data_IF_164466129541
#
_entry.id   IF_164466129541
#
_cell.length_a   1.000
_cell.length_b   1.000
_cell.length_c   1.000
_cell.angle_alpha   90.00
_cell.angle_beta   90.00
_cell.angle_gamma   90.00
#
_symmetry.space_group_name_H-M   'P 1'
#
loop_
_entity.id
_entity.type
_entity.pdbx_description
1 polymer ?
#
# COMPACT_ATOMS: atom_id res chain seq x y z
N UNK A 1 15.18 -4.88 -18.20
CA UNK A 1 16.53 -4.98 -17.16
C UNK A 1 16.20 -5.98 -16.11
N UNK A 2 17.38 -7.08 -15.73
CA UNK A 2 17.51 -8.01 -14.91
C UNK A 2 17.14 -8.29 -13.69
N UNK A 3 16.79 -8.83 -12.62
CA UNK A 3 17.10 -8.49 -11.23
C UNK A 3 16.78 -10.17 -10.12
N UNK A 4 17.86 -10.44 -9.45
CA UNK A 4 17.96 -11.62 -8.58
C UNK A 4 17.72 -11.15 -7.63
N UNK A 5 16.98 -11.49 -6.37
CA UNK A 5 17.10 -11.71 -5.02
C UNK A 5 16.75 -12.69 -4.41
N UNK A 6 17.59 -13.01 -2.76
CA UNK A 6 18.03 -14.29 -2.48
C UNK A 6 17.42 -14.02 -0.66
N UNK A 7 16.78 -14.41 -0.03
CA UNK A 7 16.66 -14.12 1.04
C UNK A 7 16.25 -15.79 1.93
N UNK A 8 16.38 -16.31 3.11
CA UNK A 8 16.31 -17.25 3.76
C UNK A 8 14.60 -16.73 4.71
N UNK A 9 13.94 -17.70 5.00
CA UNK A 9 12.45 -17.70 5.74
C UNK A 9 12.79 -18.97 7.10
N UNK A 10 13.07 -18.54 8.04
CA UNK A 10 12.99 -19.79 9.39
C UNK A 10 11.50 -20.50 9.74
N UNK A 11 10.91 -21.22 8.26
CA UNK A 11 9.66 -21.47 8.22
C UNK A 11 9.89 -22.85 7.23
N UNK A 12 8.97 -24.24 7.21
CA UNK A 12 9.04 -25.24 6.29
C UNK A 12 8.13 -24.69 5.03
N UNK A 13 9.08 -24.81 3.36
CA UNK A 13 7.97 -24.53 2.35
C UNK A 13 6.56 -24.71 2.16
N UNK A 14 5.95 -25.73 3.17
CA UNK A 14 4.37 -25.14 2.86
C UNK A 14 4.15 -24.53 3.65
N UNK A 15 4.43 -24.11 4.82
CA UNK A 15 4.38 -23.06 5.68
C UNK A 15 4.12 -21.70 5.36
N UNK A 16 5.48 -21.74 4.25
CA UNK A 16 5.68 -20.11 3.01
C UNK A 16 4.98 -20.09 2.18
N UNK A 17 4.69 -21.09 1.76
CA UNK A 17 3.44 -21.41 0.57
C UNK A 17 2.05 -21.03 0.73
N UNK A 18 1.81 -21.82 1.63
CA UNK A 18 0.57 -21.22 2.54
C UNK A 18 0.28 -19.26 2.53
N UNK A 19 1.43 -19.37 2.61
CA UNK A 19 1.19 -17.40 3.12
C UNK A 19 1.55 -16.85 2.12
N UNK A 20 2.15 -17.41 0.47
CA UNK A 20 2.23 -16.94 -0.29
C UNK A 20 1.19 -17.10 -1.40
N UNK A 21 0.47 -17.68 -0.58
CA UNK A 21 -1.28 -18.07 -1.16
C UNK A 21 -2.27 -17.14 -0.88
N UNK A 22 -1.94 -16.27 -0.19
CA UNK A 22 -2.59 -15.21 0.58
C UNK A 22 -2.01 -13.29 0.10
N UNK A 23 -2.61 -13.37 -1.12
CA UNK A 23 -1.55 -12.31 -2.24
C UNK A 23 -1.70 -11.03 -1.65
N UNK A 24 -2.98 -10.72 -0.14
CA UNK A 24 -3.34 -9.28 0.34
C UNK A 24 -1.89 -9.23 1.25
N UNK A 25 -1.90 -10.29 1.94
CA UNK A 25 -1.11 -10.62 3.37
C UNK A 25 0.24 -10.31 2.78
N UNK A 26 0.83 -11.00 1.47
CA UNK A 26 2.02 -11.39 0.97
C UNK A 26 1.92 -9.44 0.78
N UNK A 27 1.40 -8.48 0.12
CA UNK A 27 1.47 -7.51 -0.28
C UNK A 27 1.86 -6.50 1.01
N UNK A 28 0.70 -6.78 2.26
CA UNK A 28 1.19 -6.16 3.38
C UNK A 28 2.74 -6.35 3.91
N UNK A 29 3.43 -7.54 3.91
CA UNK A 29 4.31 -7.44 4.01
C UNK A 29 5.71 -5.87 3.47
N UNK A 30 5.14 -5.93 1.66
CA UNK A 30 5.94 -5.41 1.01
C UNK A 30 5.88 -3.62 1.87
N UNK A 31 7.10 -3.24 1.90
CA UNK A 31 7.09 -1.61 2.03
C UNK A 31 6.61 -0.64 1.36
N UNK A 32 6.31 0.74 2.24
CA UNK A 32 5.59 1.41 1.28
C UNK A 32 4.16 1.18 1.21
N UNK A 33 3.59 0.14 0.93
CA UNK A 33 2.26 -0.32 0.26
C UNK A 33 1.46 0.66 1.37
N UNK A 34 0.17 1.45 0.51
CA UNK A 34 -0.60 2.07 0.51
C UNK A 34 -1.67 1.46 0.75
N UNK A 35 -2.32 0.66 -0.31
CA UNK A 35 -3.12 0.25 -0.40
C UNK A 35 -3.01 -1.58 -1.50
N UNK A 36 -4.02 -2.49 -1.07
CA UNK A 36 -3.85 -3.68 -1.72
C UNK A 36 -5.64 -4.36 -1.98
N UNK A 37 -6.32 -4.85 -3.02
CA UNK A 37 -7.02 -4.95 -3.20
C UNK A 37 -7.35 -5.87 -4.03
N UNK A 38 -8.01 -6.93 -3.88
CA UNK A 38 -8.28 -8.43 -4.72
C UNK A 38 -9.41 -8.19 -5.41
N UNK A 39 -8.86 -8.20 -6.83
CA UNK A 39 -9.87 -7.74 -8.00
C UNK A 39 -10.02 -8.71 -8.75
N UNK A 40 -10.20 -9.86 -8.49
CA UNK A 40 -10.62 -11.03 -8.95
C UNK A 40 -10.11 -12.03 -9.91
N UNK A 41 -10.08 -13.44 -10.03
CA UNK A 41 -9.47 -14.52 -10.93
C UNK A 41 -7.86 -14.00 -10.95
N UNK A 42 -7.34 -14.54 -10.27
CA UNK A 42 -5.80 -14.30 -9.88
C UNK A 42 -5.02 -12.89 -10.32
N UNK A 43 -5.57 -11.82 -9.59
CA UNK A 43 -5.68 -10.63 -10.00
C UNK A 43 -5.33 -9.79 -8.56
N UNK A 44 -4.28 -8.80 -8.54
CA UNK A 44 -4.35 -7.64 -7.40
C UNK A 44 -4.29 -5.97 -8.55
N UNK A 45 -4.46 -4.91 -7.40
CA UNK A 45 -4.62 -3.95 -7.38
C UNK A 45 -3.74 -2.98 -6.26
N UNK A 46 -2.63 -2.46 -6.77
CA UNK A 46 -2.03 -2.12 -5.79
C UNK A 46 -1.32 -0.57 -5.76
N UNK A 47 -1.31 -0.18 -4.57
CA UNK A 47 -0.78 1.46 -4.57
C UNK A 47 0.25 1.10 -3.36
N UNK A 48 1.93 2.16 -3.99
CA UNK A 48 2.78 1.51 -3.47
C UNK A 48 3.93 2.67 -3.26
N UNK A 49 4.19 3.04 -2.23
CA UNK A 49 5.31 4.23 -2.68
C UNK A 49 6.74 3.58 -1.97
N UNK A 50 7.65 4.01 -3.13
CA UNK A 50 9.36 3.56 -3.49
C UNK A 50 9.96 4.77 -3.74
N UNK A 51 11.19 4.51 -3.18
CA UNK A 51 12.38 5.58 -3.19
C UNK A 51 12.96 4.54 -4.00
N UNK A 52 13.63 5.80 -5.06
CA UNK A 52 14.26 5.52 -6.57
C UNK A 52 15.72 6.53 -6.51
N UNK A 53 16.46 6.30 -5.84
CA UNK A 53 17.91 7.35 -5.27
C UNK A 53 17.24 8.48 -5.06
N UNK A 54 17.15 9.70 -5.40
CA UNK A 54 16.62 10.88 -4.99
C UNK A 54 15.06 11.17 -4.90
N UNK A 55 14.51 10.52 -6.12
CA UNK A 55 13.36 10.23 -6.05
C UNK A 55 12.42 9.61 -5.00
N UNK A 56 11.71 10.23 -4.72
CA UNK A 56 10.23 9.35 -4.16
C UNK A 56 8.87 9.08 -4.67
N UNK A 57 7.98 7.58 -5.53
CA UNK A 57 7.62 7.64 -6.32
C UNK A 57 6.15 6.79 -5.54
N UNK A 58 4.95 7.08 -6.04
CA UNK A 58 4.03 6.75 -5.48
C UNK A 58 3.29 5.84 -7.06
N UNK A 59 3.51 4.79 -6.73
CA UNK A 59 2.83 3.74 -8.50
C UNK A 59 1.47 3.13 -7.78
N UNK A 60 0.61 3.44 -9.06
CA UNK A 60 -0.40 2.41 -9.26
C UNK A 60 0.12 1.28 -9.85
N UNK A 61 -0.53 -0.18 -9.49
CA UNK A 61 0.43 -1.28 -10.05
C UNK A 61 -1.29 -2.42 -10.31
N UNK A 62 -1.65 -3.29 -11.38
CA UNK A 62 -2.10 -4.12 -11.50
C UNK A 62 -1.13 -5.64 -11.81
N UNK A 63 -1.40 -6.53 -10.65
CA UNK A 63 -0.32 -7.85 -10.45
C UNK A 63 -1.22 -8.80 -11.05
N UNK A 64 -0.88 -9.96 -11.73
CA UNK A 64 -1.71 -10.89 -12.28
C UNK A 64 -0.81 -12.16 -12.23
N UNK A 65 -1.46 -13.19 -11.30
CA UNK A 65 -0.48 -14.58 -11.01
C UNK A 65 -0.48 -15.40 -12.28
N UNK A 66 0.40 -15.85 -12.91
CA UNK A 66 0.39 -16.28 -14.34
C UNK A 66 0.72 -18.15 -13.61
N UNK A 67 0.94 -18.21 -12.93
CA UNK A 67 1.54 -19.67 -12.66
C UNK A 67 2.01 -20.31 -11.25
N UNK A 68 1.36 -21.48 -10.79
CA UNK A 68 1.54 -21.84 -9.39
C UNK A 68 1.88 -23.54 -9.99
N UNK A 69 3.13 -23.54 -9.00
CA UNK A 69 3.55 -25.26 -8.81
C UNK A 69 3.41 -25.46 -6.76
N UNK A 70 2.69 -26.00 -6.70
CA UNK A 70 2.73 -26.02 -4.72
C UNK A 70 4.18 -26.20 -4.37
N UNK A 71 4.53 -25.37 -3.19
CA UNK A 71 5.76 -25.45 -2.78
C UNK A 71 6.81 -25.43 -3.36
N UNK A 72 6.86 -24.98 -4.60
CA UNK A 72 8.04 -24.93 -5.00
C UNK A 72 8.52 -23.81 -6.13
N UNK A 73 7.13 -23.64 -6.95
CA UNK A 73 7.15 -21.68 -7.76
C UNK A 73 5.45 -21.40 -7.92
N UNK A 74 5.87 -19.90 -7.59
CA UNK A 74 4.89 -18.88 -8.31
C UNK A 74 5.16 -17.67 -8.99
N UNK A 75 4.41 -17.99 -10.36
CA UNK A 75 5.23 -17.17 -11.24
C UNK A 75 3.66 -15.84 -11.32
N UNK A 76 4.13 -14.19 -11.29
CA UNK A 76 3.30 -13.52 -12.05
C UNK A 76 3.99 -12.03 -12.79
N UNK A 77 3.18 -11.51 -13.15
CA UNK A 77 3.25 -10.29 -14.21
C UNK A 77 2.41 -9.27 -13.41
N UNK A 78 3.22 -7.81 -13.59
CA UNK A 78 2.70 -6.38 -13.16
C UNK A 78 2.95 -5.52 -14.32
N UNK A 79 1.70 -4.49 -14.20
CA UNK A 79 2.17 -3.54 -15.34
C UNK A 79 1.53 -2.21 -14.09
N UNK A 80 2.52 -1.23 -14.21
CA UNK A 80 1.84 0.04 -13.52
C UNK A 80 2.01 1.29 -14.01
N UNK A 81 1.53 2.53 -13.62
CA UNK A 81 2.19 3.50 -13.51
C UNK A 81 2.37 4.75 -12.29
N UNK A 82 3.54 5.78 -12.35
CA UNK A 82 3.65 6.27 -11.44
C UNK A 82 2.51 7.62 -11.23
N UNK A 83 1.94 7.69 -10.18
CA UNK A 83 1.16 8.93 -9.77
C UNK A 83 1.14 9.71 -9.24
N UNK A 84 2.80 9.99 -8.40
CA UNK A 84 2.94 11.31 -8.06
C UNK A 84 4.60 10.73 -8.09
N UNK A 85 5.18 11.97 -8.06
CA UNK A 85 6.65 11.68 -7.92
C UNK A 85 7.20 11.96 -9.76
N UNK A 86 8.00 10.81 -9.84
CA UNK A 86 8.12 10.17 -11.43
C UNK A 86 7.21 10.40 -12.07
N UNK A 87 7.58 10.24 -13.49
CA UNK A 87 6.68 10.30 -14.56
C UNK A 87 7.05 9.19 -15.24
N UNK A 88 5.49 7.83 -15.50
CA UNK A 88 5.91 6.88 -16.25
C UNK A 88 5.10 5.53 -15.90
N UNK A 89 5.73 5.18 -17.15
CA UNK A 89 4.78 3.54 -16.29
C UNK A 89 6.01 2.32 -16.64
N UNK A 90 5.72 0.92 -16.19
CA UNK A 90 6.77 -0.08 -15.90
C UNK A 90 5.50 -1.41 -16.48
N UNK A 91 6.37 -2.39 -16.73
CA UNK A 91 5.79 -3.66 -16.76
C UNK A 91 7.13 -4.41 -16.35
N UNK A 92 6.54 -5.82 -15.30
CA UNK A 92 7.64 -6.73 -14.96
C UNK A 92 6.71 -8.43 -14.99
N UNK A 93 7.82 -9.09 -15.58
CA UNK A 93 7.63 -10.94 -15.26
C UNK A 93 8.14 -11.18 -14.17
N UNK A 94 7.75 -11.48 -13.29
CA UNK A 94 8.77 -12.18 -12.23
C UNK A 94 8.62 -14.15 -11.47
N UNK A 95 9.62 -14.54 -11.48
CA UNK A 95 9.34 -16.20 -10.90
C UNK A 95 9.94 -15.76 -9.35
N UNK A 96 9.04 -16.19 -8.64
CA UNK A 96 9.59 -16.67 -7.07
C UNK A 96 9.24 -18.35 -6.60
N UNK A 97 10.89 -18.25 -6.89
CA UNK A 97 11.47 -20.49 -6.35
C UNK A 97 11.24 -20.42 -4.86
N UNK A 98 10.82 -21.45 -4.37
CA UNK A 98 10.98 -21.87 -2.97
C UNK A 98 12.12 -22.92 -2.90
N UNK A 99 12.94 -23.20 -1.87
CA UNK A 99 13.42 -24.41 -1.65
C UNK A 99 13.75 -25.10 -0.30
N UNK A 100 13.30 -26.06 0.06
CA UNK A 100 13.94 -26.78 1.23
C UNK A 100 15.55 -26.44 1.81
N UNK A 101 15.35 -25.98 2.71
CA UNK A 101 17.00 -25.72 3.24
C UNK A 101 16.87 -26.70 4.91
N UNK A 102 17.74 -27.09 5.38
CA UNK A 102 17.53 -27.97 7.17
C UNK A 102 17.31 -26.88 7.97
N UNK A 103 17.43 -25.52 7.61
CA UNK A 103 16.54 -24.42 8.98
C UNK A 103 15.18 -23.70 8.56
N UNK A 104 15.18 -24.03 6.94
CA UNK A 104 13.39 -23.44 6.57
C UNK A 104 13.41 -23.63 5.41
N UNK A 105 13.35 -22.22 4.83
CA UNK A 105 13.08 -22.19 3.15
C UNK A 105 14.25 -21.16 2.63
N UNK A 106 14.64 -21.47 1.41
CA UNK A 106 15.55 -20.32 0.65
C UNK A 106 14.79 -19.95 -0.30
N UNK A 107 14.35 -18.63 -0.29
CA UNK A 107 13.09 -17.69 -1.17
C UNK A 107 13.92 -17.76 -2.60
N UNK A 108 14.41 -17.95 -3.41
CA UNK A 108 14.63 -16.58 -4.66
C UNK A 108 12.93 -15.54 -5.37
N UNK A 109 13.52 -14.69 -5.90
CA UNK A 109 12.93 -13.85 -6.78
C UNK A 109 13.58 -13.16 -7.78
N UNK A 110 13.75 -13.65 -8.58
CA UNK A 110 13.66 -13.47 -10.18
C UNK A 110 12.35 -12.43 -10.79
N UNK A 111 13.14 -11.59 -11.49
CA UNK A 111 12.13 -10.59 -12.55
C UNK A 111 13.09 -9.82 -13.37
N UNK A 112 12.17 -9.38 -14.69
CA UNK A 112 12.89 -8.49 -15.59
C UNK A 112 11.64 -7.42 -15.42
N UNK A 113 11.63 -6.45 -15.39
CA UNK A 113 11.40 -5.25 -15.55
C UNK A 113 12.00 -4.51 -16.66
N UNK A 114 10.63 -3.46 -17.41
CA UNK A 114 10.76 -2.75 -18.33
C UNK A 114 10.16 -1.41 -17.97
N UNK A 115 10.92 0.14 -17.78
CA UNK A 115 10.77 1.33 -17.40
C UNK A 115 10.21 1.65 -18.56
N UNK A 116 9.50 2.96 -18.72
CA UNK A 116 9.30 3.74 -19.52
C UNK A 116 9.08 5.30 -18.87
N UNK A 117 8.73 6.43 -19.86
CA UNK A 117 8.80 8.09 -19.59
C UNK A 117 10.45 7.81 -18.83
N UNK A 118 10.37 9.12 -17.52
CA UNK A 118 11.59 9.44 -17.09
C UNK A 118 11.80 8.40 -15.68
N UNK A 119 10.91 7.27 -15.51
CA UNK A 119 11.22 6.60 -14.95
C UNK A 119 12.03 5.25 -15.83
N UNK A 120 11.90 5.54 -17.08
CA UNK A 120 13.28 5.00 -17.89
C UNK A 120 14.78 5.40 -17.87
N UNK A 121 14.61 6.45 -17.37
CA UNK A 121 16.14 6.73 -17.04
C UNK A 121 17.04 6.79 -15.64
N UNK A 122 16.19 5.81 -14.76
CA UNK A 122 16.76 5.39 -13.52
C UNK A 122 17.80 3.85 -13.97
N UNK A 123 18.55 3.91 -13.59
CA UNK A 123 19.93 3.26 -14.25
C UNK A 123 19.62 1.66 -13.13
N UNK A 124 20.05 0.55 -13.58
CA UNK A 124 20.24 -0.43 -13.19
C UNK A 124 20.25 -0.69 -11.66
N UNK A 125 21.38 0.13 -11.27
CA UNK A 125 21.79 -0.13 -10.10
C UNK A 125 21.39 0.32 -9.09
N UNK A 126 20.49 1.56 -9.39
CA UNK A 126 19.30 2.23 -7.99
C UNK A 126 17.98 1.67 -8.10
N UNK A 127 17.99 0.67 -9.34
CA UNK A 127 16.44 -0.33 -9.18
C UNK A 127 17.13 -1.54 -8.42
N UNK A 128 18.20 -2.03 -8.38
CA UNK A 128 18.70 -2.98 -7.91
C UNK A 128 18.95 -2.81 -6.56
N UNK A 129 19.74 -1.15 -6.36
CA UNK A 129 19.54 -1.73 -4.59
C UNK A 129 18.03 -1.10 -3.74
N UNK A 130 17.45 -0.82 -4.23
CA UNK A 130 16.07 -0.39 -3.75
C UNK A 130 15.38 -1.78 -3.60
N UNK A 131 15.55 -2.56 -5.04
CA UNK A 131 14.80 -3.83 -4.79
C UNK A 131 15.18 -4.83 -3.36
N UNK A 132 16.83 -4.56 -3.19
CA UNK A 132 17.84 -4.94 -2.12
C UNK A 132 16.87 -5.02 -0.89
N UNK A 133 17.06 -3.43 -1.05
CA UNK A 133 16.21 -2.82 0.82
C UNK A 133 15.27 -3.54 1.20
N UNK A 134 14.26 -3.77 -0.20
CA UNK A 134 12.66 -3.73 -0.19
C UNK A 134 12.66 -5.63 0.36
N UNK A 135 13.44 -6.22 -0.32
CA UNK A 135 13.54 -7.51 0.49
C UNK A 135 14.01 -8.10 1.10
N UNK A 136 15.04 -7.27 2.12
CA UNK A 136 15.04 -7.23 3.42
C UNK A 136 14.51 -6.91 4.59
N UNK A 137 13.76 -5.83 3.98
CA UNK A 137 12.14 -5.48 5.30
C UNK A 137 11.07 -6.53 4.76
N UNK A 138 10.75 -6.71 3.43
CA UNK A 138 9.84 -7.96 3.36
C UNK A 138 10.02 -9.23 3.98
N UNK A 139 11.27 -9.95 4.18
CA UNK A 139 11.86 -10.77 4.23
C UNK A 139 11.23 -10.65 6.65
N UNK A 140 11.65 -10.05 7.03
CA UNK A 140 11.53 -9.46 8.45
C UNK A 140 10.21 -9.40 8.41
N UNK A 141 9.24 -8.88 7.68
CA UNK A 141 7.67 -8.57 7.88
C UNK A 141 7.06 -9.77 8.15
N UNK A 142 7.75 -10.88 6.67
CA UNK A 142 6.98 -11.94 6.55
C UNK A 142 7.41 -12.78 7.61
N UNK A 143 8.59 -12.86 7.98
CA UNK A 143 8.99 -13.90 9.43
C UNK A 143 8.07 -13.90 10.49
N UNK A 144 7.78 -12.12 11.10
CA UNK A 144 6.89 -11.50 11.92
C UNK A 144 5.60 -11.84 11.66
N UNK A 145 5.25 -12.12 10.30
CA UNK A 145 3.71 -12.56 9.90
C UNK A 145 3.40 -14.18 9.88
N UNK A 146 4.41 -14.63 9.80
CA UNK A 146 4.26 -16.17 10.09
C UNK A 146 4.40 -17.07 11.54
N UNK A 147 5.62 -15.73 12.15
CA UNK A 147 5.70 -15.96 13.90
C UNK A 147 4.22 -16.00 14.82
N UNK A 148 3.22 -14.99 13.86
CA UNK A 148 1.32 -14.52 14.66
C UNK A 148 2.05 -13.07 15.19
N UNK A 149 2.93 -12.73 15.31
CA UNK A 149 3.42 -11.12 16.16
C UNK A 149 3.35 -9.76 14.29
N UNK A 150 1.31 -10.03 14.24
CA UNK A 150 1.09 -8.98 13.59
C UNK A 150 1.24 -7.81 13.98
N UNK A 151 1.95 -6.50 12.83
CA UNK A 151 2.18 -5.33 12.60
C UNK A 151 0.86 -4.51 13.29
N UNK A 152 1.27 -3.55 14.18
CA UNK A 152 -0.47 -2.91 14.54
C UNK A 152 -0.97 -2.36 13.26
N UNK A 153 -2.08 -2.89 12.67
CA UNK A 153 -2.96 -2.34 11.67
C UNK A 153 -3.67 -0.76 12.31
N UNK A 154 -3.43 -0.21 11.31
CA UNK A 154 -3.99 0.99 11.55
C UNK A 154 -5.14 1.06 11.15
N UNK A 155 -5.68 0.35 12.12
CA UNK A 155 -7.53 0.35 11.99
C UNK A 155 -8.04 1.84 12.38
N UNK A 156 -8.84 1.99 11.09
CA UNK A 156 -9.51 4.05 11.53
C UNK A 156 -10.17 4.00 12.45
N UNK A 157 -10.01 4.94 13.58
CA UNK A 157 -10.61 4.93 14.50
C UNK A 157 -12.44 5.72 14.09
N UNK A 158 -13.29 4.68 14.16
CA UNK A 158 -14.81 5.31 13.49
C UNK A 158 -14.95 5.22 15.51
N UNK A 159 -14.88 6.08 16.11
CA UNK A 159 -15.45 6.78 17.19
C UNK A 159 -16.36 7.61 17.30
N UNK A 160 -17.34 7.26 16.53
CA UNK A 160 -19.00 7.85 17.42
C UNK A 160 -19.01 8.21 18.46
N UNK A 161 -19.19 9.04 19.14
CA UNK A 161 -19.30 9.00 20.48
C UNK A 161 -20.79 8.64 20.32
N UNK A 162 -21.41 8.17 21.43
CA UNK A 162 -23.33 7.99 21.92
C UNK A 162 -23.34 8.79 22.56
N UNK A 163 -24.99 9.12 22.45
CA UNK A 163 -25.74 9.49 23.55
C UNK A 163 -25.65 9.53 25.05
N UNK A 164 -25.61 10.47 25.45
CA UNK A 164 -26.51 10.93 27.20
C UNK A 164 -26.89 11.69 27.44
N UNK A 165 -28.20 11.45 27.28
CA UNK A 165 -29.28 12.90 27.99
C UNK A 165 -29.08 12.78 29.64
N UNK A 166 -29.04 13.76 29.85
CA UNK A 166 -29.18 13.92 31.42
C UNK A 166 -30.15 15.22 31.62
N UNK A 167 -31.40 15.78 31.60
CA UNK A 167 -31.61 17.24 31.61
C UNK A 167 -31.89 16.98 33.31
N UNK A 168 -31.69 18.31 33.95
CA UNK A 168 -31.99 18.74 35.52
C UNK A 168 -32.42 20.27 35.21
N UNK A 169 -33.83 20.31 35.70
CA UNK A 169 -34.48 21.45 35.31
C UNK A 169 -34.14 22.97 36.75
N UNK A 170 -33.70 23.91 36.41
CA UNK A 170 -33.50 25.10 37.72
C UNK A 170 -34.64 25.96 36.70
N UNK A 171 -35.36 26.45 37.25
CA UNK A 171 -36.48 27.58 37.22
C UNK A 171 -35.68 28.52 38.32
N UNK A 172 -35.53 29.83 37.69
CA UNK A 172 -35.87 31.00 38.66
C UNK A 172 -35.93 32.08 38.04
N UNK A 173 -36.51 32.98 38.56
CA UNK A 173 -37.22 33.78 37.29
C UNK A 173 -37.26 36.24 37.79
N UNK A 174 -35.34 35.65 36.91
CA UNK A 174 -35.15 37.30 37.14
C UNK A 174 -34.57 37.86 35.59
N UNK A 175 -35.90 38.25 34.74
CA UNK A 175 -36.15 39.33 34.60
C UNK A 175 -34.49 40.32 33.98
N UNK A 176 -34.11 40.30 32.89
CA UNK A 176 -34.33 41.48 31.66
C UNK A 176 -33.77 42.64 31.89
N UNK A 177 -32.38 42.73 32.10
CA UNK A 177 -31.40 43.76 32.54
C UNK A 177 -29.85 42.96 31.81
N UNK A 178 -29.74 43.04 30.49
CA UNK A 178 -30.02 44.33 29.41
C UNK A 178 -29.90 43.59 27.73
N UNK A 179 -30.96 44.83 27.20
CA UNK A 179 -31.02 44.61 25.96
C UNK A 179 -29.57 45.73 25.51
N UNK A 180 -29.85 45.65 23.82
CA UNK A 180 -28.94 46.55 23.06
C UNK A 180 -27.11 45.84 23.46
N UNK A 181 -26.44 45.63 22.46
CA UNK A 181 -26.61 45.66 20.99
C UNK A 181 -25.73 44.21 20.77
N UNK A 182 -26.08 43.74 19.32
CA UNK A 182 -26.41 44.14 17.85
C UNK A 182 -27.15 43.18 17.02
N UNK A 183 -27.84 43.87 15.88
CA UNK A 183 -27.88 43.18 14.47
C UNK A 183 -26.43 42.46 13.82
N UNK A 184 -27.17 40.55 13.36
CA UNK A 184 -27.49 40.08 12.89
C UNK A 184 -28.30 40.65 11.31
N UNK A 185 -27.47 40.85 10.10
CA UNK A 185 -28.54 40.40 9.01
C UNK A 185 -26.98 39.22 7.92
N UNK A 186 -28.05 38.88 7.12
CA UNK A 186 -27.58 37.63 6.52
C UNK A 186 -27.69 37.83 5.01
N UNK A 187 -26.79 37.87 3.75
CA UNK A 187 -26.98 37.43 2.17
C UNK A 187 -26.07 37.23 1.45
N UNK A 188 -25.96 35.53 1.33
CA UNK A 188 -26.46 34.87 0.35
C UNK A 188 -26.35 35.16 -1.30
N UNK A 189 -25.13 34.30 -1.58
CA UNK A 189 -25.20 33.70 -3.11
C UNK A 189 -25.13 34.28 -4.48
N UNK A 190 -23.60 34.25 -5.15
CA UNK A 190 -23.53 33.74 -6.03
C UNK A 190 -22.76 33.01 -6.60
N UNK A 191 -23.35 31.94 -7.45
CA UNK A 191 -22.37 30.91 -8.49
C UNK A 191 -22.49 31.61 -9.55
N UNK A 192 -21.84 31.02 -10.68
CA UNK A 192 -21.82 31.30 -12.12
C UNK A 192 -21.14 32.17 -12.58
N UNK A 193 -20.28 32.07 -14.03
CA UNK A 193 -19.13 33.06 -14.95
C UNK A 193 -18.25 33.69 -14.06
N UNK A 194 -17.10 32.91 -14.01
CA UNK A 194 -16.06 33.35 -15.77
C UNK A 194 -15.53 31.92 -16.41
N UNK A 195 -15.62 31.67 -17.36
CA UNK A 195 -15.20 31.48 -18.46
C UNK A 195 -15.11 31.58 -20.09
N UNK A 196 -14.11 32.43 -20.14
CA UNK A 196 -14.05 32.62 -21.99
C UNK A 196 -13.42 34.35 -21.81
N UNK A 197 -12.30 34.08 -22.94
CA UNK A 197 -11.27 35.18 -22.90
C UNK A 197 -10.43 35.50 -21.39
N UNK A 198 -9.12 34.75 -21.44
CA UNK A 198 -7.81 35.73 -22.55
C UNK A 198 -7.51 34.42 -23.45
#
# INVERSE_FOLDING_TARGET
MKFRQEFHIAAPPVTVWRFIEQPLRVADCIPGIKSSEDIGGDRLSVQATQKLGPMTTTFEAKIRITERLPEERISFSATGKAVRGAIGNFRSDNVVTLKANGSGTDIAVEGEVVLAGVLGTIGNSIVTKQAEKVTIEFAHNLERALSGDAAPTIAASATAPASITKAVPVRDPWVKVAALFSIATTIIGLVILIKGLV
#
